data_IF_929290628009
#
_entry.id   IF_929290628009
#
_cell.length_a   1.000
_cell.length_b   1.000
_cell.length_c   1.000
_cell.angle_alpha   90.00
_cell.angle_beta   90.00
_cell.angle_gamma   90.00
#
_symmetry.space_group_name_H-M   'P 1'
#
loop_
_entity.id
_entity.type
_entity.pdbx_description
1 polymer ?
#
# COMPACT_ATOMS: atom_id res chain seq x y z
N UNK A 1 -26.93 14.62 -4.39
CA UNK A 1 -26.48 13.45 -5.18
C UNK A 1 -24.99 13.23 -4.84
N UNK A 2 -24.55 12.03 -4.36
CA UNK A 2 -23.04 11.38 -4.46
C UNK A 2 -22.39 11.36 -5.19
N UNK A 3 -21.29 11.40 -5.22
CA UNK A 3 -20.43 11.41 -7.04
C UNK A 3 -18.95 11.92 -6.57
N UNK A 4 -17.81 11.11 -6.80
CA UNK A 4 -16.87 11.48 -7.56
C UNK A 4 -16.63 12.45 -7.66
N UNK A 5 -15.51 12.80 -7.33
CA UNK A 5 -14.76 14.43 -7.95
C UNK A 5 -14.53 14.49 -9.75
N UNK A 6 -14.91 13.46 -10.53
CA UNK A 6 -15.07 13.23 -11.79
C UNK A 6 -15.50 14.67 -12.73
N UNK A 7 -14.63 15.36 -14.15
CA UNK A 7 -15.43 16.57 -14.21
C UNK A 7 -16.43 16.68 -15.05
N UNK A 8 -16.94 15.02 -15.54
CA UNK A 8 -18.18 14.54 -15.82
C UNK A 8 -19.57 14.78 -15.37
N UNK A 9 -19.08 14.61 -13.77
CA UNK A 9 -20.47 14.25 -12.74
C UNK A 9 -20.64 15.46 -12.24
N UNK A 10 -19.39 16.38 -11.42
CA UNK A 10 -19.10 17.86 -10.97
C UNK A 10 -18.77 18.43 -11.35
N UNK A 11 -18.76 18.56 -13.05
CA UNK A 11 -18.35 19.60 -13.73
C UNK A 11 -19.19 21.43 -13.70
N UNK A 12 -18.86 22.27 -13.40
CA UNK A 12 -19.31 23.10 -13.17
C UNK A 12 -19.73 23.79 -15.11
N UNK A 13 -19.83 23.24 -15.84
CA UNK A 13 -20.51 23.24 -17.38
C UNK A 13 -20.43 22.07 -17.66
N UNK A 14 -21.94 21.25 -18.20
CA UNK A 14 -22.06 20.43 -18.86
C UNK A 14 -21.90 19.28 -17.21
N UNK A 15 -21.62 19.13 -16.51
CA UNK A 15 -21.61 18.06 -15.53
C UNK A 15 -22.68 17.57 -15.02
N UNK A 16 -22.93 16.33 -14.80
CA UNK A 16 -24.48 16.20 -14.55
C UNK A 16 -25.18 16.53 -13.14
N UNK A 17 -24.15 16.95 -12.20
CA UNK A 17 -24.91 17.68 -11.28
C UNK A 17 -25.07 18.85 -11.31
N UNK A 18 -24.45 19.63 -12.62
CA UNK A 18 -24.71 21.03 -12.81
C UNK A 18 -25.77 20.90 -13.52
N UNK A 19 -26.49 20.12 -14.45
CA UNK A 19 -27.52 20.00 -15.26
C UNK A 19 -28.96 19.30 -14.33
N UNK A 20 -28.47 18.37 -13.63
CA UNK A 20 -29.76 18.06 -12.45
C UNK A 20 -29.85 19.61 -11.86
N UNK A 21 -28.71 20.39 -11.36
CA UNK A 21 -29.21 21.45 -10.66
C UNK A 21 -29.96 22.56 -11.71
N UNK A 22 -30.04 22.48 -12.88
CA UNK A 22 -31.05 23.10 -13.92
C UNK A 22 -32.54 23.13 -13.72
N UNK A 23 -32.61 21.90 -13.25
CA UNK A 23 -33.62 21.16 -13.59
C UNK A 23 -34.29 21.56 -11.64
N UNK A 24 -33.76 20.87 -10.66
CA UNK A 24 -34.08 20.88 -9.36
C UNK A 24 -32.48 22.08 -8.37
N UNK A 25 -32.99 23.36 -8.41
CA UNK A 25 -32.62 23.97 -7.93
C UNK A 25 -32.08 23.64 -6.50
N UNK A 26 -32.58 23.05 -6.01
CA UNK A 26 -32.53 22.60 -4.08
C UNK A 26 -31.24 21.99 -4.46
N UNK A 27 -30.92 20.99 -5.63
CA UNK A 27 -30.31 19.95 -5.47
C UNK A 27 -28.77 20.08 -4.51
N UNK A 28 -28.59 19.16 -3.89
CA UNK A 28 -27.63 19.01 -2.91
C UNK A 28 -26.34 18.14 -3.60
N UNK A 29 -25.35 18.53 -3.76
CA UNK A 29 -24.21 17.89 -3.99
C UNK A 29 -23.55 17.35 -3.20
N UNK A 30 -22.98 15.97 -2.82
CA UNK A 30 -22.17 15.65 -1.62
C UNK A 30 -21.08 14.54 -2.28
N UNK A 31 -19.75 15.14 -1.97
CA UNK A 31 -18.40 14.57 -2.10
C UNK A 31 -18.85 13.12 -1.15
N UNK A 32 -17.89 12.06 -2.54
CA UNK A 32 -17.95 10.71 -2.09
C UNK A 32 -16.72 10.84 -0.74
N UNK A 33 -17.23 10.71 0.12
CA UNK A 33 -16.00 10.80 1.86
C UNK A 33 -15.06 9.67 1.41
N UNK A 34 -15.21 8.09 0.92
CA UNK A 34 -14.08 7.00 0.88
C UNK A 34 -13.54 7.79 -0.43
N UNK A 35 -14.09 8.59 -1.71
CA UNK A 35 -13.50 8.93 -2.99
C UNK A 35 -12.21 10.22 -2.28
N UNK A 36 -13.03 11.34 -1.17
CA UNK A 36 -11.98 12.33 -0.37
C UNK A 36 -10.79 11.44 0.47
N UNK A 37 -11.19 10.78 1.25
CA UNK A 37 -10.18 9.14 1.74
C UNK A 37 -8.66 8.84 0.75
N UNK A 38 -9.56 8.57 -0.29
CA UNK A 38 -8.12 8.01 -1.35
C UNK A 38 -7.70 9.18 -2.28
N UNK A 39 -8.24 10.47 -2.00
CA UNK A 39 -7.84 11.86 -2.93
C UNK A 39 -6.51 12.18 -1.56
N UNK A 40 -6.66 12.44 -0.53
CA UNK A 40 -5.96 12.62 1.26
C UNK A 40 -4.64 11.80 0.83
N UNK A 41 -4.97 10.10 0.65
CA UNK A 41 -3.39 9.43 0.72
C UNK A 41 -2.79 9.82 -0.37
N UNK A 42 -3.44 9.68 -1.69
CA UNK A 42 -2.52 9.85 -2.93
C UNK A 42 -1.89 11.18 -2.54
N UNK A 43 -2.56 12.55 -2.25
CA UNK A 43 -1.71 13.67 -1.72
C UNK A 43 -0.32 13.68 -0.96
N UNK A 44 -0.43 13.02 0.47
CA UNK A 44 -0.07 12.86 1.45
C UNK A 44 1.23 12.03 0.88
N UNK A 45 0.88 10.63 0.56
CA UNK A 45 2.46 10.43 -0.71
C UNK A 45 3.20 10.70 -1.72
N UNK A 46 2.58 11.61 -2.21
CA UNK A 46 3.64 12.32 -3.41
C UNK A 46 4.51 13.16 -2.35
N UNK A 47 3.83 13.84 -1.09
CA UNK A 47 4.87 14.44 -0.42
C UNK A 47 5.49 13.89 0.54
N UNK A 48 5.67 12.73 0.71
CA UNK A 48 6.56 11.68 1.08
C UNK A 48 7.31 11.31 -0.03
N UNK A 49 9.08 11.61 0.47
CA UNK A 49 10.02 10.88 -0.21
C UNK A 49 10.20 9.68 -0.24
N UNK A 50 9.89 9.29 1.20
CA UNK A 50 10.28 7.25 1.61
C UNK A 50 9.15 7.12 0.66
N UNK A 51 8.23 7.39 0.50
CA UNK A 51 7.00 6.73 -0.25
C UNK A 51 7.49 6.35 -1.40
N UNK A 52 7.65 7.61 -2.44
CA UNK A 52 8.01 7.73 -3.32
C UNK A 52 9.34 7.06 -3.80
N UNK A 53 10.08 6.59 -2.76
CA UNK A 53 11.49 5.71 -3.32
C UNK A 53 10.95 4.57 -2.99
N UNK A 54 9.92 3.99 -2.14
CA UNK A 54 9.37 2.53 -1.94
C UNK A 54 8.74 2.17 -3.29
N UNK A 55 7.34 3.24 -3.60
CA UNK A 55 7.24 3.29 -5.15
C UNK A 55 7.90 2.86 -6.32
N UNK A 56 9.17 3.23 -6.55
CA UNK A 56 9.93 3.80 -7.21
C UNK A 56 10.17 2.35 -7.68
N UNK A 57 11.09 1.60 -6.82
CA UNK A 57 11.49 0.41 -5.92
C UNK A 57 10.56 -1.01 -6.61
N UNK A 58 9.50 -0.92 -6.23
CA UNK A 58 7.91 -1.64 -6.61
C UNK A 58 8.15 -1.82 -8.27
N UNK A 59 8.16 -0.64 -8.69
CA UNK A 59 7.71 -0.98 -10.31
C UNK A 59 9.30 -1.01 -10.64
N UNK A 60 10.45 -0.92 -10.16
CA UNK A 60 11.94 -1.59 -11.13
C UNK A 60 11.61 -3.38 -10.23
N UNK A 61 10.91 -3.95 -9.12
CA UNK A 61 10.59 -4.90 -9.21
C UNK A 61 9.56 -5.34 -10.46
N UNK A 62 8.33 -4.66 -10.34
CA UNK A 62 7.18 -5.20 -11.31
C UNK A 62 7.68 -5.51 -12.42
N UNK A 63 8.47 -4.56 -13.47
CA UNK A 63 9.49 -4.60 -14.75
C UNK A 63 10.34 -5.75 -14.51
N UNK A 64 11.23 -6.00 -13.62
CA UNK A 64 12.03 -6.80 -13.74
C UNK A 64 11.43 -8.43 -13.90
N UNK A 65 10.59 -8.70 -13.02
CA UNK A 65 9.51 -9.90 -13.42
C UNK A 65 8.76 -9.71 -14.66
N UNK A 66 8.49 -8.57 -15.56
CA UNK A 66 7.62 -8.19 -16.73
C UNK A 66 8.84 -8.49 -17.86
N UNK A 67 10.09 -8.35 -17.86
CA UNK A 67 10.78 -8.39 -18.84
C UNK A 67 11.28 -9.87 -18.66
N UNK A 68 10.96 -10.95 -18.15
CA UNK A 68 11.41 -12.66 -17.95
C UNK A 68 10.37 -13.34 -16.94
N UNK A 69 9.29 -13.90 -17.78
CA UNK A 69 8.43 -14.70 -17.67
C UNK A 69 9.06 -15.80 -17.21
N UNK A 70 10.40 -16.33 -17.51
CA UNK A 70 11.04 -17.18 -16.77
C UNK A 70 11.47 -17.00 -15.50
N UNK A 71 11.69 -15.70 -15.15
CA UNK A 71 11.97 -15.55 -13.73
C UNK A 71 11.07 -15.67 -13.29
N UNK A 72 9.68 -15.59 -13.41
CA UNK A 72 8.54 -15.70 -12.36
C UNK A 72 8.36 -17.16 -12.65
N UNK A 73 8.51 -17.82 -13.36
CA UNK A 73 8.28 -19.25 -13.36
C UNK A 73 9.37 -20.40 -12.35
N UNK A 74 10.68 -19.50 -11.98
CA UNK A 74 12.03 -19.63 -11.28
C UNK A 74 11.52 -19.09 -10.19
N UNK A 75 10.81 -18.35 -9.49
CA UNK A 75 10.19 -17.87 -8.48
C UNK A 75 9.72 -19.19 -7.86
N UNK A 76 9.99 -20.76 -6.92
CA UNK A 76 10.23 -21.02 -6.27
C UNK A 76 8.95 -21.18 -5.20
N UNK A 77 7.80 -20.32 -5.17
CA UNK A 77 6.90 -20.97 -4.23
C UNK A 77 6.33 -21.88 -4.20
N UNK A 78 6.91 -23.02 -4.05
CA UNK A 78 6.36 -24.37 -4.02
C UNK A 78 7.13 -25.25 -2.97
N UNK A 79 8.60 -24.56 -2.98
CA UNK A 79 9.81 -24.82 -2.65
C UNK A 79 10.15 -24.41 -0.77
N UNK A 80 9.07 -22.96 -0.81
CA UNK A 80 9.39 -22.18 0.12
C UNK A 80 7.99 -22.82 0.88
N UNK A 81 7.12 -23.51 0.60
CA UNK A 81 5.65 -23.38 1.14
C UNK A 81 5.01 -22.01 0.78
N UNK A 82 4.94 -21.44 0.00
CA UNK A 82 4.69 -20.21 0.21
C UNK A 82 3.29 -20.30 -1.09
N UNK A 83 2.38 -19.73 -0.52
CA UNK A 83 1.21 -19.53 -1.76
C UNK A 83 1.38 -19.00 -2.87
N UNK A 84 1.23 -19.22 -4.22
CA UNK A 84 1.38 -19.27 -4.99
C UNK A 84 0.89 -17.78 -5.98
N UNK A 85 1.31 -16.50 -5.22
CA UNK A 85 1.36 -15.46 -5.41
C UNK A 85 1.40 -14.58 -6.89
N UNK A 86 1.16 -14.10 -7.57
CA UNK A 86 1.32 -13.52 -8.89
C UNK A 86 2.23 -11.96 -8.30
N UNK A 87 3.23 -11.78 -9.34
CA UNK A 87 4.31 -10.61 -8.77
C UNK A 87 3.49 -9.35 -8.64
N UNK A 88 3.91 -8.54 -7.65
CA UNK A 88 2.91 -7.18 -7.47
C UNK A 88 3.33 -6.83 -8.61
N UNK A 89 2.14 -6.49 -9.72
CA UNK A 89 1.56 -5.33 -10.10
C UNK A 89 1.59 -4.23 -9.80
N UNK A 90 2.29 -3.23 -9.82
CA UNK A 90 2.07 -2.29 -9.47
C UNK A 90 1.76 -1.10 -10.07
N UNK A 91 0.67 -1.13 -10.50
CA UNK A 91 -0.86 -0.38 -11.04
C UNK A 91 -0.44 1.47 -10.60
N UNK A 92 0.39 2.56 -11.26
CA UNK A 92 0.86 3.63 -10.64
C UNK A 92 -0.63 4.65 -10.45
N UNK A 93 -1.83 4.34 -10.58
CA UNK A 93 -2.65 4.42 -10.07
C UNK A 93 -3.83 4.82 -9.00
N UNK A 94 -3.66 3.32 -8.43
CA UNK A 94 -5.18 2.93 -7.11
C UNK A 94 -3.71 2.44 -5.72
N UNK A 95 -4.12 3.68 -5.00
CA UNK A 95 -3.61 2.95 -3.62
C UNK A 95 -3.86 1.75 -3.14
N UNK A 96 -4.90 0.98 -3.49
CA UNK A 96 -5.67 -0.23 -3.31
C UNK A 96 -4.88 -1.15 -4.14
N UNK A 97 -4.31 -1.11 -5.32
CA UNK A 97 -3.53 -1.90 -5.84
C UNK A 97 -1.73 -1.96 -5.04
N UNK A 98 -1.69 -0.82 -4.39
CA UNK A 98 -0.41 -0.48 -3.18
C UNK A 98 -0.48 -1.55 -2.11
N UNK A 99 -1.76 -1.58 -1.66
CA UNK A 99 -2.20 -2.97 -0.50
C UNK A 99 -2.27 -4.25 -0.72
N UNK A 100 -2.57 -4.23 -1.90
CA UNK A 100 -2.42 -6.11 -3.00
C UNK A 100 -0.55 -6.13 -3.30
N UNK A 101 -0.24 -5.37 -3.31
CA UNK A 101 1.13 -5.03 -4.26
C UNK A 101 1.84 -5.65 -2.52
N UNK A 102 2.02 -4.63 -1.52
CA UNK A 102 2.90 -4.98 -0.09
C UNK A 102 2.37 -6.41 0.28
N UNK A 103 0.99 -6.53 0.40
CA UNK A 103 0.80 -8.05 0.35
C UNK A 103 1.56 -8.79 -0.10
N UNK A 104 1.66 -8.86 -1.23
CA UNK A 104 2.41 -9.99 -2.17
C UNK A 104 3.62 -10.21 -1.93
N UNK A 105 4.32 -8.86 -1.70
CA UNK A 105 5.64 -8.74 -1.61
C UNK A 105 6.03 -9.51 -0.33
N UNK A 106 5.13 -8.72 0.78
CA UNK A 106 5.53 -9.80 2.42
C UNK A 106 5.70 -11.18 1.83
N UNK A 107 4.52 -11.77 1.54
CA UNK A 107 4.95 -13.33 1.10
C UNK A 107 5.34 -13.87 0.32
N UNK A 108 6.05 -13.50 -0.64
CA UNK A 108 6.93 -13.79 -1.38
C UNK A 108 7.98 -12.89 -1.35
N UNK A 109 8.53 -12.23 -0.13
CA UNK A 109 9.63 -11.59 -0.06
C UNK A 109 11.14 -12.92 0.14
N UNK A 110 10.62 -13.39 1.36
CA UNK A 110 11.50 -14.96 0.88
C UNK A 110 12.42 -15.32 -0.21
N UNK A 111 11.29 -15.66 -1.37
CA UNK A 111 11.81 -16.17 -2.29
C UNK A 111 12.09 -15.27 -3.27
N UNK A 112 11.66 -14.09 -3.38
CA UNK A 112 12.29 -13.16 -4.26
C UNK A 112 13.61 -12.82 -3.71
N UNK A 113 14.76 -13.40 -2.61
CA UNK A 113 15.74 -13.06 -1.56
C UNK A 113 16.32 -13.92 -2.68
N UNK A 114 16.18 -14.81 -2.52
CA UNK A 114 16.71 -15.98 -2.89
C UNK A 114 16.65 -16.28 -4.28
N UNK A 115 16.13 -16.17 -5.12
CA UNK A 115 16.02 -16.06 -6.58
C UNK A 115 16.67 -15.23 -6.92
N UNK A 116 16.85 -14.02 -6.40
CA UNK A 116 17.55 -12.70 -6.74
C UNK A 116 19.42 -13.13 -6.61
N UNK A 117 19.51 -13.48 -5.21
CA UNK A 117 21.01 -14.18 -4.64
C UNK A 117 21.18 -15.09 -5.79
N UNK A 118 20.24 -16.11 -6.21
CA UNK A 118 20.61 -17.41 -7.06
C UNK A 118 20.96 -16.68 -8.41
N UNK A 119 20.56 -15.52 -8.81
CA UNK A 119 20.46 -14.80 -9.97
C UNK A 119 21.46 -13.82 -9.84
N UNK A 120 22.00 -13.70 -8.95
CA UNK A 120 23.19 -11.99 -8.82
C UNK A 120 24.64 -12.45 -9.87
N UNK A 121 25.06 -13.62 -9.91
CA UNK A 121 26.23 -13.84 -10.96
C UNK A 121 26.19 -13.30 -12.30
N UNK A 122 24.65 -14.01 -12.99
CA UNK A 122 24.26 -14.28 -14.24
C UNK A 122 23.28 -12.67 -14.76
N UNK A 123 22.85 -11.77 -13.74
CA UNK A 123 22.04 -10.83 -13.89
C UNK A 123 22.14 -9.25 -13.41
N UNK A 124 22.91 -8.84 -14.02
CA UNK A 124 23.06 -7.34 -13.45
C UNK A 124 22.39 -6.98 -12.99
N UNK A 125 21.24 -6.84 -13.35
CA UNK A 125 19.96 -6.09 -12.46
C UNK A 125 19.81 -6.96 -11.25
N UNK A 126 19.79 -8.42 -11.08
CA UNK A 126 19.35 -8.96 -9.81
C UNK A 126 19.76 -8.66 -8.60
N UNK A 127 21.90 -8.67 -8.55
CA UNK A 127 22.67 -7.90 -7.54
C UNK A 127 22.12 -6.78 -6.66
N UNK A 128 22.28 -5.46 -7.44
CA UNK A 128 21.39 -4.46 -6.82
C UNK A 128 19.91 -4.12 -6.19
N UNK A 129 19.54 -5.50 -6.99
CA UNK A 129 17.63 -5.63 -6.05
C UNK A 129 18.03 -6.31 -4.65
N UNK A 130 18.63 -7.68 -4.88
CA UNK A 130 19.06 -8.36 -3.62
C UNK A 130 19.71 -7.63 -2.35
N UNK A 131 20.44 -6.21 -2.85
CA UNK A 131 20.99 -5.52 -1.47
C UNK A 131 19.81 -4.69 -1.01
N UNK A 132 18.63 -4.00 -2.20
CA UNK A 132 18.46 -2.87 -2.15
C UNK A 132 16.77 -3.94 -0.79
N UNK A 133 16.46 -5.09 -1.46
CA UNK A 133 15.65 -5.77 -0.45
C UNK A 133 15.65 -6.09 0.93
N UNK A 134 17.44 -6.23 1.00
CA UNK A 134 17.84 -6.96 2.56
C UNK A 134 17.96 -5.50 3.38
N UNK A 135 17.97 -4.36 2.92
CA UNK A 135 17.98 -3.27 3.33
C UNK A 135 17.13 -3.36 4.87
N UNK A 136 17.21 -2.70 6.16
CA UNK A 136 16.44 -2.22 7.19
C UNK A 136 15.59 -1.45 6.29
N UNK A 137 15.90 -0.33 5.69
CA UNK A 137 15.00 0.98 4.93
C UNK A 137 13.57 0.43 4.68
N UNK A 138 13.84 -0.38 3.40
CA UNK A 138 13.19 -0.99 2.61
C UNK A 138 12.05 -2.26 3.59
N UNK A 139 12.57 -3.04 4.51
CA UNK A 139 12.21 -3.79 5.53
C UNK A 139 11.17 -3.25 6.19
N UNK A 140 11.62 -2.33 6.83
CA UNK A 140 10.77 -1.09 7.42
C UNK A 140 9.67 -0.48 6.85
N UNK A 141 10.02 -0.28 5.71
CA UNK A 141 8.52 0.90 5.16
C UNK A 141 7.56 -0.32 4.69
N UNK A 142 8.29 -1.30 3.95
CA UNK A 142 7.42 -2.77 4.07
C UNK A 142 6.02 -2.82 5.07
N UNK A 143 6.61 -3.05 6.45
CA UNK A 143 6.06 -3.53 7.17
C UNK A 143 5.10 -2.11 8.11
N UNK A 144 5.71 -0.90 7.94
CA UNK A 144 5.10 -0.01 8.27
C UNK A 144 3.94 0.35 7.49
N UNK A 145 3.81 0.25 5.76
CA UNK A 145 2.99 0.59 4.91
C UNK A 145 2.07 -0.56 5.14
N UNK A 146 2.48 -1.58 5.33
CA UNK A 146 0.70 -2.78 5.42
C UNK A 146 0.24 -2.20 6.68
N UNK A 147 0.95 -2.32 7.89
CA UNK A 147 0.22 -1.76 9.09
C UNK A 147 -1.28 -0.30 8.80
N UNK A 148 -0.83 0.56 8.19
CA UNK A 148 -1.19 2.01 7.93
C UNK A 148 -2.16 1.12 6.87
N UNK A 149 -1.72 0.83 6.12
CA UNK A 149 -2.90 0.42 4.68
C UNK A 149 -4.00 -0.81 5.53
N UNK A 150 -3.29 -1.31 5.89
CA UNK A 150 -4.85 -2.41 6.84
C UNK A 150 -5.86 -1.44 7.29
N UNK A 151 -5.39 -0.54 8.60
CA UNK A 151 -6.26 0.51 8.90
C UNK A 151 -6.97 1.41 8.03
N UNK A 152 -6.30 2.14 6.67
CA UNK A 152 -7.15 2.56 5.70
C UNK A 152 -8.03 1.90 5.37
N UNK A 153 -8.15 0.43 5.02
CA UNK A 153 -8.39 -0.27 4.43
C UNK A 153 -9.89 -0.73 5.46
N UNK A 154 -9.60 -0.61 6.77
CA UNK A 154 -10.62 -0.96 7.62
C UNK A 154 -11.74 0.86 7.34
N UNK A 155 -10.99 1.46 7.65
CA UNK A 155 -11.76 3.08 7.32
C UNK A 155 -12.73 3.18 6.24
N UNK A 156 -11.87 3.26 5.29
CA UNK A 156 -12.30 2.99 3.25
C UNK A 156 -13.42 2.14 3.43
N UNK A 157 -13.87 0.58 3.93
CA UNK A 157 -15.02 -0.19 3.89
C UNK A 157 -15.72 0.57 4.71
N UNK A 158 -15.07 0.60 5.66
CA UNK A 158 -16.53 1.26 6.88
C UNK A 158 -17.24 2.86 5.99
N UNK A 159 -16.66 3.77 5.24
CA UNK A 159 -16.84 4.50 4.76
C UNK A 159 -17.88 4.58 3.20
N UNK A 160 -17.65 3.18 2.73
CA UNK A 160 -18.85 2.77 1.97
C UNK A 160 -19.71 2.07 1.96
N UNK A 161 -20.03 1.33 3.66
CA UNK A 161 -21.26 1.02 4.21
C UNK A 161 -22.29 1.63 3.77
N UNK A 162 -23.42 1.02 3.05
CA UNK A 162 -25.20 1.16 3.18
C UNK A 162 -25.26 2.32 3.90
N UNK A 163 -24.68 1.56 5.41
CA UNK A 163 -25.63 2.38 6.50
C UNK A 163 -24.95 3.25 6.97
N UNK A 164 -23.95 4.22 6.20
CA UNK A 164 -23.29 5.26 6.41
C UNK A 164 -24.04 6.57 7.04
N UNK A 165 -24.24 7.49 8.20
CA UNK A 165 -24.58 8.43 8.26
C UNK A 165 -23.41 9.19 9.14
N UNK A 166 -23.55 10.75 9.31
CA UNK A 166 -22.94 11.48 9.62
C UNK A 166 -22.18 11.36 10.97
N UNK A 167 -22.84 10.74 11.82
CA UNK A 167 -22.10 10.58 13.31
C UNK A 167 -21.10 9.47 12.96
N UNK A 168 -21.31 8.24 12.36
CA UNK A 168 -20.85 6.65 11.74
C UNK A 168 -19.58 7.62 11.47
N UNK A 169 -19.48 7.94 10.02
CA UNK A 169 -18.61 8.89 9.55
C UNK A 169 -17.32 9.37 10.13
N UNK A 170 -18.36 10.21 11.16
CA UNK A 170 -17.43 11.24 12.23
C UNK A 170 -16.71 9.91 12.90
N UNK A 171 -17.34 9.03 13.66
CA UNK A 171 -16.76 8.08 14.76
C UNK A 171 -15.62 7.32 14.05
N UNK A 172 -15.69 6.51 12.70
CA UNK A 172 -14.69 5.83 12.00
C UNK A 172 -13.74 7.03 11.89
N UNK A 173 -13.65 8.05 10.95
CA UNK A 173 -12.67 8.90 11.20
C UNK A 173 -11.70 9.30 12.35
N UNK A 174 -12.39 9.76 13.29
CA UNK A 174 -11.92 10.02 14.62
C UNK A 174 -11.16 8.92 15.36
N UNK A 175 -11.77 7.79 15.17
CA UNK A 175 -11.56 6.15 15.59
C UNK A 175 -10.08 6.13 14.87
N UNK A 176 -9.91 6.15 13.52
CA UNK A 176 -8.49 6.23 12.67
C UNK A 176 -7.98 6.94 13.53
N UNK A 177 -7.94 8.20 13.20
CA UNK A 177 -6.62 9.09 13.72
C UNK A 177 -6.73 8.97 15.43
N UNK A 178 -6.98 8.26 15.96
CA UNK A 178 -6.57 8.11 17.58
C UNK A 178 -5.95 7.15 17.61
N UNK A 179 -6.12 5.75 16.67
CA UNK A 179 -5.20 4.51 16.40
C UNK A 179 -4.13 5.05 15.70
N UNK A 180 -3.95 5.88 14.65
CA UNK A 180 -2.89 6.58 14.26
C UNK A 180 -1.51 7.31 15.50
N UNK A 181 -2.39 8.12 16.04
CA UNK A 181 -1.37 8.73 17.23
C UNK A 181 -1.27 7.54 17.79
N UNK A 182 -1.80 6.71 18.50
CA UNK A 182 -1.09 5.72 19.77
C UNK A 182 -0.31 4.96 18.85
N UNK A 183 -0.33 4.61 17.88
CA UNK A 183 0.21 3.38 17.13
C UNK A 183 1.56 4.40 16.93
N UNK A 184 1.71 5.47 16.50
CA UNK A 184 3.28 5.69 15.48
C UNK A 184 3.83 7.07 16.20
N UNK A 185 2.76 8.09 17.19
CA UNK A 185 3.35 9.36 17.28
C UNK A 185 3.32 9.37 19.24
N UNK A 186 3.33 8.04 19.89
CA UNK A 186 3.45 8.36 21.03
C UNK A 186 4.88 7.64 21.47
N UNK A 187 5.63 8.43 23.00
CA UNK A 187 7.24 7.97 22.74
C UNK A 187 7.35 6.85 23.08
N UNK A 188 6.35 5.58 23.53
CA UNK A 188 6.58 4.19 23.37
C UNK A 188 5.26 3.25 22.29
N UNK A 189 5.68 3.23 21.36
CA UNK A 189 4.29 2.99 20.55
C UNK A 189 4.32 1.70 20.55
N UNK A 190 3.28 0.98 21.09
CA UNK A 190 2.62 -0.96 20.39
C UNK A 190 2.46 -0.54 19.21
N UNK A 191 3.72 -0.45 18.13
CA UNK A 191 3.60 -0.88 16.43
C UNK A 191 2.38 -1.91 15.91
N UNK A 192 1.92 -1.32 15.13
CA UNK A 192 1.21 -2.38 14.59
C UNK A 192 1.46 -3.50 14.11
N UNK A 193 0.85 -4.75 14.29
CA UNK A 193 1.06 -5.84 14.11
C UNK A 193 2.37 -6.41 13.02
N UNK A 194 2.85 -6.00 11.89
CA UNK A 194 3.93 -6.32 11.33
C UNK A 194 5.10 -5.69 11.70
N UNK A 195 5.04 -4.20 11.83
CA UNK A 195 6.09 -3.35 12.14
C UNK A 195 6.48 -3.70 13.74
N UNK A 196 5.70 -4.47 14.81
CA UNK A 196 5.76 -4.66 15.78
C UNK A 196 6.92 -5.96 15.84
N UNK A 197 6.24 -7.06 15.21
CA UNK A 197 6.99 -8.29 14.63
C UNK A 197 8.38 -8.15 14.19
N UNK A 198 8.47 -7.01 13.22
CA UNK A 198 9.70 -6.35 12.55
C UNK A 198 10.76 -5.92 13.72
N UNK A 199 10.28 -4.59 14.25
CA UNK A 199 10.79 -4.64 16.09
C UNK A 199 11.45 -5.77 17.03
N UNK A 200 10.60 -6.88 16.99
CA UNK A 200 11.12 -7.82 18.10
C UNK A 200 12.10 -9.09 17.31
N UNK A 201 11.83 -8.70 15.61
CA UNK A 201 12.78 -9.80 15.21
C UNK A 201 14.08 -8.93 14.71
N UNK A 202 14.03 -7.80 14.84
CA UNK A 202 15.58 -7.05 15.12
C UNK A 202 16.41 -6.93 16.51
N UNK A 203 15.47 -7.06 17.11
CA UNK A 203 15.72 -6.91 19.02
C UNK A 203 16.69 -8.34 18.81
N UNK A 204 16.00 -9.54 18.23
CA UNK A 204 16.24 -10.74 18.64
C UNK A 204 17.61 -11.16 17.81
N UNK A 205 17.82 -10.38 16.88
CA UNK A 205 19.00 -10.47 15.75
C UNK A 205 20.04 -9.79 16.05
N UNK A 206 20.27 -8.99 17.07
CA UNK A 206 21.59 -8.33 17.32
C UNK A 206 22.60 -8.91 17.81
N UNK A 207 23.35 -8.76 16.83
CA UNK A 207 24.85 -9.45 16.67
C UNK A 207 24.78 -10.76 15.84
N UNK A 208 25.32 -10.58 14.64
CA UNK A 208 25.68 -11.84 13.89
C UNK A 208 24.87 -12.22 12.72
N UNK A 209 25.08 -11.75 11.73
CA UNK A 209 24.75 -12.05 9.96
C UNK A 209 23.21 -12.76 9.67
N UNK A 210 22.67 -12.24 9.23
CA UNK A 210 21.57 -12.45 8.25
C UNK A 210 21.86 -13.81 7.20
N UNK A 211 22.78 -14.60 7.82
CA UNK A 211 22.57 -15.76 6.80
C UNK A 211 22.14 -16.64 6.57
N UNK A 212 20.65 -16.79 7.03
CA UNK A 212 19.98 -18.03 6.44
C UNK A 212 18.48 -17.39 6.47
N UNK A 213 18.07 -16.85 5.54
CA UNK A 213 17.40 -16.84 4.47
C UNK A 213 17.67 -17.43 3.34
#
# INVERSE_FOLDING_TARGET
MGSDEAAVMLGKRGGEAALLKSHCPHLVEVHCVAHRLALAIVDVAKKSPDVSSYESMLNILTTYFRRSPKQLSQLRQDILDQPKVKPPEVHRVRWLSMTQAIDNIIKTLPALLKMLEDQAENDITASPLYEYLKTYRFMFMTAFLQDLFTGIGILSRGLQSRDLNYEKMTMLVHSFILSLKSTYLVDSPEYGPKLGLFYVKLETHTCRTWDKY
#
